data_IF_852806261200
#
_entry.id   IF_852806261200
#
_cell.length_a   1.000
_cell.length_b   1.000
_cell.length_c   1.000
_cell.angle_alpha   90.00
_cell.angle_beta   90.00
_cell.angle_gamma   90.00
#
_symmetry.space_group_name_H-M   'P 1'
#
loop_
_entity.id
_entity.type
_entity.pdbx_description
1 polymer ?
#
# COMPACT_ATOMS: atom_id res chain seq x y z
N UNK A 1 -1.41 62.01 -15.47
CA UNK A 1 -1.01 61.40 -14.04
C UNK A 1 -2.01 60.13 -13.72
N UNK A 2 -1.07 58.79 -13.94
CA UNK A 2 -1.80 58.00 -13.54
C UNK A 2 -1.93 57.26 -11.78
N UNK A 3 -2.63 57.45 -10.99
CA UNK A 3 -2.79 57.10 -9.62
C UNK A 3 -1.61 56.02 -9.61
N UNK A 4 -1.13 56.43 -8.62
CA UNK A 4 0.00 55.89 -8.05
C UNK A 4 -0.25 54.58 -7.10
N UNK A 5 -1.74 54.45 -6.17
CA UNK A 5 -2.34 52.92 -6.25
C UNK A 5 -2.34 52.26 -6.74
N UNK A 6 -2.62 51.92 -8.18
CA UNK A 6 -2.78 50.86 -8.97
C UNK A 6 -1.55 49.93 -8.59
N UNK A 7 -0.42 50.28 -8.66
CA UNK A 7 0.48 49.51 -8.94
C UNK A 7 1.27 48.80 -7.32
N UNK A 8 0.87 49.46 -7.07
CA UNK A 8 1.29 48.71 -5.76
C UNK A 8 0.10 47.03 -4.91
N UNK A 9 -1.20 47.49 -5.45
CA UNK A 9 -1.93 46.45 -5.44
C UNK A 9 -1.84 45.72 -6.41
N UNK A 10 -1.55 45.70 -7.56
CA UNK A 10 -0.87 44.59 -8.58
C UNK A 10 0.46 43.55 -8.19
N UNK A 11 1.18 44.59 -7.74
CA UNK A 11 2.56 44.28 -6.90
C UNK A 11 1.94 42.67 -5.88
N UNK A 12 1.63 43.14 -5.27
CA UNK A 12 0.77 42.64 -4.14
C UNK A 12 0.11 40.75 -4.47
N UNK A 13 -0.75 41.18 -5.54
CA UNK A 13 -1.54 40.53 -5.66
C UNK A 13 -0.18 39.11 -6.51
N UNK A 14 0.38 39.95 -7.72
CA UNK A 14 1.40 39.08 -8.15
C UNK A 14 1.86 38.51 -6.79
N UNK A 15 2.30 38.72 -5.81
CA UNK A 15 3.86 38.46 -4.76
C UNK A 15 2.89 37.19 -4.02
N UNK A 16 1.39 37.28 -3.56
CA UNK A 16 0.51 36.04 -3.12
C UNK A 16 0.02 35.30 -4.22
N UNK A 17 0.26 34.99 -5.44
CA UNK A 17 -0.05 34.23 -6.06
C UNK A 17 1.32 33.19 -6.66
N UNK A 18 2.26 33.92 -6.68
CA UNK A 18 3.52 33.35 -6.33
C UNK A 18 4.06 32.80 -4.81
N UNK A 19 3.19 32.28 -4.55
CA UNK A 19 2.93 31.78 -3.17
C UNK A 19 4.38 30.10 -3.88
N UNK A 20 4.94 30.01 -2.92
CA UNK A 20 5.59 28.36 -3.14
C UNK A 20 4.68 27.20 -3.60
N UNK A 21 5.27 27.04 -5.23
CA UNK A 21 4.32 26.17 -5.87
C UNK A 21 4.61 25.05 -5.40
N UNK A 22 4.06 24.79 -4.67
CA UNK A 22 3.78 23.13 -3.82
C UNK A 22 4.32 21.90 -4.99
N UNK A 23 5.20 21.39 -4.58
CA UNK A 23 6.60 20.61 -5.58
C UNK A 23 4.78 19.58 -5.72
N UNK A 24 4.81 19.89 -7.16
CA UNK A 24 3.75 18.53 -7.51
C UNK A 24 5.11 17.48 -7.70
N UNK A 25 4.90 17.03 -6.32
CA UNK A 25 5.84 15.44 -6.20
C UNK A 25 4.68 14.28 -7.30
N UNK A 26 5.66 14.18 -7.99
CA UNK A 26 4.90 12.64 -9.29
C UNK A 26 4.56 11.55 -8.40
N UNK A 27 3.12 11.63 -8.46
CA UNK A 27 2.52 10.94 -8.13
C UNK A 27 3.13 9.43 -8.04
N UNK A 28 3.62 8.66 -7.67
CA UNK A 28 4.16 7.43 -8.38
C UNK A 28 3.19 6.11 -8.88
N UNK A 29 1.82 6.89 -8.68
CA UNK A 29 0.65 5.82 -8.35
C UNK A 29 -0.40 6.50 -9.70
N UNK A 30 -1.39 5.91 -9.88
CA UNK A 30 -2.47 6.00 -10.45
C UNK A 30 -3.70 4.67 -10.44
N UNK A 31 -4.78 6.07 -9.52
CA UNK A 31 -6.14 4.09 -9.77
C UNK A 31 -6.74 4.37 -11.52
N UNK A 32 -6.71 3.11 -12.08
CA UNK A 32 -7.04 2.99 -13.36
C UNK A 32 -8.82 3.02 -13.22
N UNK A 33 -8.95 2.03 -11.98
CA UNK A 33 -10.32 1.64 -11.66
C UNK A 33 -10.48 1.25 -10.05
N UNK A 34 -12.16 1.92 -9.83
CA UNK A 34 -12.10 1.01 -8.58
C UNK A 34 -13.90 0.73 -8.17
N UNK A 35 -14.07 -0.46 -7.84
CA UNK A 35 -15.49 -0.57 -7.37
C UNK A 35 -15.32 -1.66 -6.05
N UNK A 36 -15.64 -0.78 -5.25
CA UNK A 36 -15.81 -1.65 -3.85
C UNK A 36 -16.76 -0.90 -2.95
N UNK A 37 -17.77 -2.26 -2.67
CA UNK A 37 -18.82 -2.09 -1.21
C UNK A 37 -18.90 -0.83 -0.26
N UNK A 38 -19.52 -0.81 0.51
CA UNK A 38 -19.58 -0.42 1.62
C UNK A 38 -18.63 -0.95 2.82
N UNK A 39 -18.50 -2.37 2.86
CA UNK A 39 -17.29 -3.02 3.44
C UNK A 39 -16.11 -2.96 3.15
N UNK A 40 -15.94 -2.11 1.45
CA UNK A 40 -14.37 -2.10 0.81
C UNK A 40 -14.64 -3.35 0.66
N UNK A 41 -15.13 -4.57 -0.09
CA UNK A 41 -14.93 -6.01 -0.73
C UNK A 41 -14.97 -5.09 -2.27
N UNK A 42 -14.25 -5.60 -3.24
CA UNK A 42 -14.35 -5.61 -5.18
C UNK A 42 -12.75 -5.55 -5.53
N UNK A 43 -12.50 -4.96 -6.37
CA UNK A 43 -11.18 -4.35 -6.90
C UNK A 43 -10.83 -2.82 -6.41
N UNK A 44 -9.80 -2.81 -6.82
CA UNK A 44 -8.64 -1.24 -7.16
C UNK A 44 -7.77 -1.95 -8.80
N UNK A 45 -7.86 -1.34 -9.31
CA UNK A 45 -6.80 -1.44 -10.40
C UNK A 45 -5.91 -0.40 -10.80
N UNK A 46 -4.57 -0.31 -9.82
CA UNK A 46 -3.88 0.76 -9.82
C UNK A 46 -2.35 0.43 -10.80
N UNK A 47 -1.70 1.50 -10.91
CA UNK A 47 -0.43 1.68 -12.02
C UNK A 47 0.55 1.82 -10.81
N UNK A 48 1.33 1.62 -10.75
CA UNK A 48 2.57 2.24 -9.55
C UNK A 48 3.47 1.92 -10.85
N UNK A 49 4.73 2.68 -10.50
CA UNK A 49 5.87 3.07 -11.65
C UNK A 49 7.41 3.65 -10.44
N UNK A 50 8.22 3.44 -11.11
CA UNK A 50 9.47 4.13 -10.56
C UNK A 50 10.33 3.32 -9.81
N UNK A 51 11.36 3.36 -8.67
CA UNK A 51 12.30 2.37 -7.75
C UNK A 51 11.17 1.56 -7.18
N UNK A 52 11.48 0.99 -6.26
CA UNK A 52 10.96 -0.01 -5.50
C UNK A 52 10.63 0.66 -4.75
N UNK A 53 11.22 2.03 -3.94
CA UNK A 53 10.64 3.03 -3.29
C UNK A 53 9.71 4.13 -3.61
N UNK A 54 9.38 4.43 -4.79
CA UNK A 54 8.72 4.83 -5.32
C UNK A 54 7.00 4.29 -5.76
N UNK A 55 7.56 3.10 -5.70
CA UNK A 55 6.09 2.06 -6.27
C UNK A 55 5.81 2.12 -4.73
N UNK A 56 6.68 1.60 -3.07
CA UNK A 56 5.99 1.61 -2.38
C UNK A 56 5.39 2.53 -1.73
N UNK A 57 5.52 3.13 -1.82
CA UNK A 57 5.21 5.21 -1.51
C UNK A 57 3.88 5.14 -2.28
N UNK A 58 3.68 4.72 -3.71
CA UNK A 58 2.66 5.22 -3.81
C UNK A 58 1.72 4.13 -3.51
N UNK A 59 2.02 3.17 -3.45
CA UNK A 59 0.98 1.52 -2.62
C UNK A 59 0.85 2.51 -1.36
N UNK A 60 1.54 3.02 -0.72
CA UNK A 60 1.27 3.47 0.73
C UNK A 60 0.21 4.76 0.85
N UNK A 61 0.94 5.47 0.21
CA UNK A 61 -0.20 6.86 -0.06
C UNK A 61 -1.49 6.51 -0.73
N UNK A 62 -1.42 5.89 -1.66
CA UNK A 62 -2.91 5.37 -2.36
C UNK A 62 -3.71 4.68 -0.98
N UNK A 63 -3.28 3.15 -0.71
CA UNK A 63 -4.35 2.75 0.48
C UNK A 63 -3.92 2.60 1.64
N UNK A 64 -3.78 4.14 2.39
CA UNK A 64 -3.22 3.90 3.82
C UNK A 64 -4.27 3.67 4.66
N UNK A 65 -5.36 4.44 4.42
CA UNK A 65 -6.32 3.78 5.55
C UNK A 65 -6.77 2.34 5.71
N UNK A 66 -6.54 1.91 4.96
CA UNK A 66 -6.71 0.24 4.31
C UNK A 66 -5.56 -0.32 4.89
N UNK A 67 -4.08 -0.08 4.67
CA UNK A 67 -3.15 -0.46 5.22
C UNK A 67 -3.44 -0.54 7.08
N UNK A 68 -3.53 1.01 7.56
CA UNK A 68 -3.44 1.38 9.22
C UNK A 68 -5.16 0.72 9.84
N UNK A 69 -6.05 -0.17 8.82
CA UNK A 69 -7.15 -0.51 9.31
C UNK A 69 -6.69 -2.20 9.60
N UNK A 70 -5.81 -2.94 8.34
CA UNK A 70 -5.10 -3.86 8.60
C UNK A 70 -4.52 -4.17 9.28
N UNK A 71 -3.73 -3.28 9.82
CA UNK A 71 -2.64 -3.19 10.98
C UNK A 71 -2.92 -3.54 12.04
N UNK A 72 -4.50 -2.55 12.56
CA UNK A 72 -4.83 -2.95 13.66
C UNK A 72 -5.90 -3.99 14.10
N UNK A 73 -5.99 -4.66 12.98
CA UNK A 73 -6.65 -6.13 12.93
C UNK A 73 -5.85 -7.07 13.28
N UNK A 74 -4.97 -7.06 12.79
CA UNK A 74 -3.38 -7.73 12.91
C UNK A 74 -3.15 -7.88 14.54
N UNK A 75 -2.97 -7.01 14.94
CA UNK A 75 -2.82 -6.51 16.42
C UNK A 75 -3.73 -6.82 17.47
N UNK A 76 -4.52 -6.81 17.03
CA UNK A 76 -6.02 -7.19 18.00
C UNK A 76 -6.25 -8.44 17.77
N UNK A 77 -6.29 -9.51 16.43
CA UNK A 77 -5.85 -11.16 16.64
C UNK A 77 -4.60 -11.57 17.23
N UNK A 78 -3.64 -10.99 17.23
CA UNK A 78 -2.16 -11.54 17.93
C UNK A 78 -2.00 -11.43 18.85
N UNK A 79 -2.92 -10.32 19.81
CA UNK A 79 -2.51 -9.54 21.26
C UNK A 79 -1.40 -9.54 21.18
N UNK A 80 -1.07 -10.35 22.53
CA UNK A 80 -0.01 -10.23 23.66
C UNK A 80 1.21 -10.73 22.50
N UNK A 81 1.40 -11.71 21.41
CA UNK A 81 1.99 -12.19 20.58
C UNK A 81 2.72 -10.96 19.83
N UNK A 82 2.33 -9.86 19.13
CA UNK A 82 2.75 -9.00 18.53
C UNK A 82 4.10 -8.47 18.20
N UNK A 83 4.70 -8.32 19.59
CA UNK A 83 5.88 -8.07 19.62
C UNK A 83 6.57 -9.22 19.45
N UNK A 84 6.59 -10.54 20.13
CA UNK A 84 7.28 -12.26 19.22
C UNK A 84 7.35 -12.26 17.99
N UNK A 85 6.00 -11.77 17.00
CA UNK A 85 6.03 -11.87 16.02
C UNK A 85 6.78 -10.73 15.03
N UNK A 86 6.74 -9.86 15.60
CA UNK A 86 7.97 -8.26 15.06
C UNK A 86 9.35 -8.73 15.36
N UNK A 87 9.84 -9.98 16.55
CA UNK A 87 11.28 -9.85 16.91
C UNK A 87 11.44 -11.17 16.09
N UNK A 88 10.38 -11.71 14.83
CA UNK A 88 10.95 -12.60 14.12
C UNK A 88 10.83 -12.14 13.24
N UNK A 89 10.07 -11.23 12.38
CA UNK A 89 10.36 -10.16 11.19
C UNK A 89 11.75 -9.45 11.20
N UNK A 90 12.52 -8.99 12.06
CA UNK A 90 13.57 -8.22 12.54
C UNK A 90 15.01 -8.91 11.96
N UNK A 91 14.77 -10.72 12.07
CA UNK A 91 15.43 -11.02 12.07
C UNK A 91 15.72 -12.25 10.73
N UNK A 92 14.45 -11.79 10.20
CA UNK A 92 14.12 -12.55 8.97
C UNK A 92 15.25 -11.93 7.45
N UNK A 93 15.53 -12.42 6.40
CA UNK A 93 15.85 -12.03 5.47
C UNK A 93 15.20 -11.91 4.41
N UNK A 94 14.53 -10.66 3.84
CA UNK A 94 13.75 -10.05 2.74
C UNK A 94 14.28 -10.60 1.41
N UNK A 95 13.62 -11.03 0.83
CA UNK A 95 13.96 -11.23 -0.73
C UNK A 95 12.84 -11.00 -1.66
N UNK A 96 13.07 -10.45 -2.51
CA UNK A 96 14.48 -10.50 -3.38
C UNK A 96 15.25 -9.18 -3.03
N UNK A 97 16.22 -8.80 -2.83
CA UNK A 97 17.38 -7.47 -2.95
C UNK A 97 16.35 -6.22 -3.24
N UNK A 98 15.86 -5.19 -2.96
CA UNK A 98 15.17 -4.06 -3.29
C UNK A 98 13.81 -4.17 -2.65
N UNK A 99 13.26 -5.72 -1.77
CA UNK A 99 12.04 -5.13 -1.02
C UNK A 99 11.84 -4.31 -0.23
N UNK A 100 12.86 -4.18 0.69
CA UNK A 100 13.18 -3.59 2.09
C UNK A 100 13.09 -2.07 1.45
N UNK A 101 13.57 -1.44 0.00
CA UNK A 101 13.24 -0.22 -0.13
C UNK A 101 11.59 0.39 -0.24
N UNK A 102 10.71 -0.91 -1.02
CA UNK A 102 9.64 -0.54 -1.11
C UNK A 102 8.95 -0.69 0.54
N UNK A 103 9.26 -1.56 0.91
CA UNK A 103 8.31 -1.71 2.54
C UNK A 103 8.54 -0.32 3.30
N UNK A 104 10.11 0.10 2.68
CA UNK A 104 10.13 1.61 3.52
C UNK A 104 9.51 2.79 2.84
N UNK A 105 9.48 2.52 1.69
CA UNK A 105 8.56 3.53 0.67
C UNK A 105 6.65 3.07 1.15
N UNK A 106 6.47 2.26 1.60
CA UNK A 106 4.72 1.93 2.12
C UNK A 106 4.96 2.32 3.24
N UNK A 107 6.04 2.82 4.28
CA UNK A 107 5.87 3.07 5.47
C UNK A 107 5.56 5.02 5.31
N UNK A 108 6.66 5.01 4.59
CA UNK A 108 6.53 6.61 4.03
C UNK A 108 5.08 7.29 3.52
N UNK A 109 4.70 6.50 2.65
CA UNK A 109 3.65 6.80 1.95
C UNK A 109 2.65 6.90 2.78
N UNK A 110 2.68 5.48 3.70
CA UNK A 110 0.98 5.88 4.68
C UNK A 110 1.37 6.87 5.92
N UNK A 111 2.28 7.52 6.13
CA UNK A 111 3.07 8.65 6.76
C UNK A 111 2.27 9.92 6.22
N UNK A 112 2.77 9.72 4.75
CA UNK A 112 2.51 11.20 3.68
C UNK A 112 1.02 11.61 4.45
N UNK A 113 0.22 10.70 4.22
CA UNK A 113 -0.91 10.89 4.75
C UNK A 113 -1.90 10.89 5.96
N UNK A 114 -1.64 9.53 6.52
CA UNK A 114 -1.26 9.75 8.33
C UNK A 114 -0.42 9.96 9.08
N UNK A 115 0.16 11.54 8.92
CA UNK A 115 1.53 11.40 10.09
C UNK A 115 1.89 11.16 11.37
N UNK A 116 0.63 10.86 12.48
CA UNK A 116 0.31 10.71 13.37
C UNK A 116 0.74 8.93 13.80
N UNK A 117 0.53 8.21 12.52
CA UNK A 117 0.37 6.75 12.74
C UNK A 117 1.80 6.19 13.16
N UNK A 118 2.15 6.07 13.73
CA UNK A 118 3.64 4.85 14.45
C UNK A 118 4.16 3.76 13.80
N UNK A 119 3.21 3.42 12.49
CA UNK A 119 3.68 2.32 11.24
C UNK A 119 5.36 2.42 11.23
N UNK A 120 5.59 1.30 10.86
CA UNK A 120 7.00 0.86 10.30
C UNK A 120 7.38 -0.15 10.02
N UNK A 121 8.92 -0.38 9.38
CA UNK A 121 9.14 -1.42 8.43
C UNK A 121 8.57 -2.89 9.10
N UNK A 122 8.77 -3.19 10.87
CA UNK A 122 8.43 -4.44 10.89
C UNK A 122 6.61 -4.40 11.33
N UNK A 123 5.97 -3.68 11.09
CA UNK A 123 4.33 -3.68 10.79
C UNK A 123 4.27 -4.25 9.44
N UNK A 124 4.58 -3.67 8.34
CA UNK A 124 4.51 -3.85 7.14
C UNK A 124 5.03 -5.24 6.99
N UNK A 125 5.98 -5.65 7.55
CA UNK A 125 6.72 -7.55 7.55
C UNK A 125 5.75 -8.16 8.01
N UNK A 126 5.18 -7.87 9.12
CA UNK A 126 4.07 -8.83 10.09
C UNK A 126 2.38 -8.81 9.16
N UNK A 127 1.92 -7.85 8.43
CA UNK A 127 1.21 -7.56 7.47
C UNK A 127 1.78 -8.24 6.06
N UNK A 128 2.48 -8.39 5.58
CA UNK A 128 2.83 -9.50 4.84
C UNK A 128 2.86 -10.98 4.46
N UNK A 129 3.62 -11.37 6.00
CA UNK A 129 3.50 -12.47 6.10
C UNK A 129 1.96 -13.09 6.83
N UNK A 130 1.34 -11.87 7.67
CA UNK A 130 0.49 -12.45 8.61
C UNK A 130 -0.58 -13.61 7.75
N UNK A 131 -1.01 -13.78 6.75
CA UNK A 131 -2.26 -14.39 6.04
C UNK A 131 -1.52 -15.98 5.72
N UNK A 132 -0.16 -16.01 5.99
CA UNK A 132 0.96 -17.47 5.10
C UNK A 132 1.11 -18.41 6.28
N UNK A 133 0.30 -17.39 8.00
CA UNK A 133 0.75 -18.72 9.02
C UNK A 133 -0.79 -18.17 10.03
N UNK A 134 -1.70 -17.31 9.82
CA UNK A 134 -3.13 -16.89 10.43
C UNK A 134 -4.14 -17.72 9.93
N UNK A 135 -3.92 -18.21 8.56
CA UNK A 135 -4.76 -19.11 7.69
C UNK A 135 -4.07 -20.22 7.66
N UNK A 136 -4.19 -21.52 8.54
CA UNK A 136 -3.81 -23.10 8.44
C UNK A 136 -4.58 -23.62 7.44
N UNK A 137 -6.00 -23.12 7.86
CA UNK A 137 -7.06 -24.00 6.73
C UNK A 137 -7.72 -23.48 6.09
N UNK A 138 -7.19 -22.26 4.86
CA UNK A 138 -8.76 -21.08 4.23
C UNK A 138 -8.11 -21.24 3.24
N UNK A 139 -7.25 -21.30 2.81
CA UNK A 139 -6.47 -20.90 1.29
C UNK A 139 -5.78 -22.27 0.67
N UNK A 140 -6.47 -23.14 0.05
CA UNK A 140 -5.59 -24.40 -0.77
C UNK A 140 -5.99 -23.79 -2.12
N UNK A 141 -4.96 -23.67 -3.20
CA UNK A 141 -4.91 -23.45 -4.46
C UNK A 141 -4.52 -24.66 -4.85
N UNK A 142 -5.56 -25.25 -5.89
CA UNK A 142 -4.93 -26.37 -6.55
C UNK A 142 -4.67 -26.08 -8.06
N UNK A 143 -4.04 -25.97 -8.70
CA UNK A 143 -3.50 -25.82 -10.14
C UNK A 143 -3.07 -27.34 -10.61
N UNK A 144 -3.65 -27.71 -11.77
CA UNK A 144 -3.80 -28.41 -12.46
C UNK A 144 -3.36 -28.53 -14.08
N UNK A 145 -2.18 -29.14 -14.65
CA UNK A 145 -2.41 -29.34 -16.10
C UNK A 145 -2.55 -30.69 -16.35
N UNK A 146 -4.06 -30.90 -17.16
CA UNK A 146 -4.26 -32.01 -17.62
C UNK A 146 -5.39 -32.21 -18.67
N UNK A 147 -4.95 -32.97 -19.84
CA UNK A 147 -5.62 -33.66 -21.00
C UNK A 147 -6.61 -35.10 -20.43
N UNK A 148 -8.10 -34.56 -20.86
CA UNK A 148 -8.89 -35.72 -20.38
C UNK A 148 -8.47 -37.16 -21.05
N UNK A 149 -8.70 -38.40 -19.75
CA UNK A 149 -7.94 -39.40 -20.70
C UNK A 149 -8.96 -40.50 -21.00
N UNK A 150 -10.23 -40.15 -20.75
CA UNK A 150 -11.38 -40.96 -21.75
C UNK A 150 -12.51 -40.28 -21.07
N UNK A 151 -13.53 -40.57 -22.57
CA UNK A 151 -15.16 -40.28 -22.82
C UNK A 151 -15.63 -41.88 -21.68
N UNK A 152 -16.52 -41.81 -21.07
CA UNK A 152 -17.47 -40.16 -20.48
C UNK A 152 -16.83 -39.43 -19.14
N UNK A 153 -15.83 -39.86 -18.50
CA UNK A 153 -15.91 -40.01 -17.12
C UNK A 153 -14.58 -39.47 -16.67
N UNK A 154 -14.83 -37.92 -16.72
CA UNK A 154 -14.63 -36.82 -15.82
C UNK A 154 -14.27 -36.69 -14.38
N UNK A 155 -12.98 -37.82 -14.10
CA UNK A 155 -12.63 -37.66 -12.66
C UNK A 155 -11.30 -36.80 -12.48
N UNK A 156 -11.62 -35.88 -11.87
CA UNK A 156 -10.21 -35.08 -11.17
C UNK A 156 -10.21 -35.98 -9.92
N UNK A 157 -9.30 -36.17 -9.22
CA UNK A 157 -9.21 -36.21 -7.64
C UNK A 157 -7.94 -35.59 -7.11
N UNK A 158 -8.58 -34.52 -6.47
CA UNK A 158 -7.58 -33.62 -5.60
C UNK A 158 -7.59 -34.25 -4.19
N UNK A 159 -6.92 -33.66 -3.45
CA UNK A 159 -6.61 -33.94 -1.70
C UNK A 159 -6.81 -32.50 -1.37
#
# INVERSE_FOLDING_TARGET
MGKPGNKLLALLVVLLLSGPATSAWAQNFEILDQRLDEQRHGYTVIRLWGSHYEMGYGMGAAFAGDIIGGLAEVKADTGGMYPAIRAIMETTVWLPIGIEDEISGIVDGVKSVHPNETIDALDVKVMNTYSDWAYPTACRSHSCWGDFVQDPVKTLSTR
#
